data_IF_459138008321
#
_entry.id   IF_459138008321
#
_cell.length_a   1.000
_cell.length_b   1.000
_cell.length_c   1.000
_cell.angle_alpha   90.00
_cell.angle_beta   90.00
_cell.angle_gamma   90.00
#
_symmetry.space_group_name_H-M   'P 1'
#
loop_
_entity.id
_entity.type
_entity.pdbx_description
1 polymer ?
#
# COMPACT_ATOMS: atom_id res chain seq x y z
N UNK A 1 -18.91 -6.30 -47.66
CA UNK A 1 -18.79 -4.80 -47.99
C UNK A 1 -19.33 -4.31 -46.17
N UNK A 2 -18.77 -4.03 -45.35
CA UNK A 2 -19.13 -3.56 -44.37
C UNK A 2 -17.99 -3.14 -43.48
N UNK A 3 -17.09 -4.43 -43.27
CA UNK A 3 -16.24 -4.52 -42.21
C UNK A 3 -14.95 -3.76 -42.60
N UNK A 4 -14.80 -3.37 -44.03
CA UNK A 4 -13.61 -2.62 -45.10
C UNK A 4 -14.03 -1.31 -44.68
N UNK A 5 -15.54 -0.17 -44.35
CA UNK A 5 -15.52 0.67 -43.62
C UNK A 5 -15.06 0.82 -42.05
N UNK A 6 -15.61 0.22 -41.29
CA UNK A 6 -15.11 -0.18 -39.84
C UNK A 6 -13.84 -0.47 -39.43
N UNK A 7 -12.92 -0.85 -40.42
CA UNK A 7 -11.81 -1.01 -39.95
C UNK A 7 -11.14 0.44 -40.56
N UNK A 8 -11.31 0.85 -41.48
CA UNK A 8 -11.11 2.40 -41.66
C UNK A 8 -11.10 3.47 -40.77
N UNK A 9 -12.22 3.22 -40.34
CA UNK A 9 -12.30 4.10 -39.65
C UNK A 9 -12.31 3.92 -37.74
N UNK A 10 -11.48 2.35 -37.58
CA UNK A 10 -10.74 2.17 -36.44
C UNK A 10 -9.51 3.03 -36.56
N UNK A 11 -8.75 2.54 -37.94
CA UNK A 11 -7.45 2.98 -37.73
C UNK A 11 -7.16 4.41 -37.84
N UNK A 12 -8.38 5.44 -38.39
CA UNK A 12 -8.55 6.44 -37.96
C UNK A 12 -8.36 6.92 -36.54
N UNK A 13 -9.72 6.73 -35.93
CA UNK A 13 -9.73 6.45 -34.48
C UNK A 13 -8.54 6.53 -33.85
N UNK A 14 -7.76 5.37 -34.05
CA UNK A 14 -6.42 5.64 -33.73
C UNK A 14 -5.14 6.24 -33.53
N UNK A 15 -5.22 6.71 -34.84
CA UNK A 15 -4.35 7.78 -35.21
C UNK A 15 -5.21 9.10 -34.66
N UNK A 16 -6.28 9.55 -34.21
CA UNK A 16 -6.95 10.91 -33.42
C UNK A 16 -5.68 10.18 -32.02
N UNK A 17 -5.02 9.62 -31.33
CA UNK A 17 -4.83 9.10 -30.00
C UNK A 17 -5.86 8.06 -28.84
N UNK A 18 -6.99 7.50 -29.89
CA UNK A 18 -7.94 7.60 -29.23
C UNK A 18 -7.42 5.15 -28.75
N UNK A 19 -7.91 5.06 -27.25
CA UNK A 19 -7.71 3.64 -26.76
C UNK A 19 -8.17 2.85 -27.53
N UNK A 20 -8.09 1.78 -27.67
CA UNK A 20 -8.93 0.36 -28.30
C UNK A 20 -10.05 0.43 -27.51
N UNK A 21 -9.87 0.48 -25.90
CA UNK A 21 -11.37 0.51 -25.26
C UNK A 21 -12.45 1.33 -25.85
N UNK A 22 -12.34 2.64 -25.94
CA UNK A 22 -12.92 3.94 -26.60
C UNK A 22 -13.13 3.81 -28.01
N UNK A 23 -12.34 3.12 -29.11
CA UNK A 23 -12.57 2.72 -30.62
C UNK A 23 -13.91 1.59 -30.47
N UNK A 24 -13.65 0.49 -29.76
CA UNK A 24 -14.48 -0.62 -29.44
C UNK A 24 -15.94 0.18 -28.88
N UNK A 25 -15.87 1.17 -27.83
CA UNK A 25 -17.47 2.23 -27.54
C UNK A 25 -18.10 2.46 -28.80
N UNK A 26 -17.23 3.28 -29.51
CA UNK A 26 -17.67 4.21 -30.81
C UNK A 26 -18.32 3.31 -31.86
N UNK A 27 -17.56 2.53 -32.05
CA UNK A 27 -18.04 1.23 -33.29
C UNK A 27 -18.37 0.14 -32.60
N UNK A 28 -19.50 0.27 -31.66
CA UNK A 28 -20.05 -1.08 -31.26
C UNK A 28 -19.36 -2.18 -31.21
N UNK A 29 -18.39 -2.66 -31.22
CA UNK A 29 -17.69 -3.77 -31.34
C UNK A 29 -16.55 -4.24 -30.19
N UNK A 30 -16.44 -5.37 -30.37
CA UNK A 30 -15.56 -5.77 -29.18
C UNK A 30 -13.82 -5.61 -29.42
N UNK A 31 -13.02 -5.16 -28.18
CA UNK A 31 -11.99 -4.70 -28.07
C UNK A 31 -10.94 -5.61 -28.86
N UNK A 32 -11.24 -6.54 -28.53
CA UNK A 32 -10.30 -8.24 -29.59
C UNK A 32 -10.81 -7.89 -31.09
N UNK A 33 -11.76 -7.19 -31.44
CA UNK A 33 -12.27 -7.10 -32.75
C UNK A 33 -11.17 -6.27 -33.46
N UNK A 34 -11.32 -4.80 -32.52
CA UNK A 34 -10.18 -3.35 -32.92
C UNK A 34 -9.02 -4.10 -32.89
N UNK A 35 -8.86 -4.69 -31.79
CA UNK A 35 -7.01 -5.36 -31.31
C UNK A 35 -6.44 -5.60 -32.76
N UNK A 36 -7.31 -6.84 -33.91
CA UNK A 36 -7.36 -7.48 -35.02
C UNK A 36 -6.86 -6.54 -36.19
N UNK A 37 -8.03 -5.80 -36.05
CA UNK A 37 -8.44 -4.99 -36.98
C UNK A 37 -7.26 -3.61 -37.42
N UNK A 38 -6.40 -3.35 -36.28
CA UNK A 38 -5.36 -2.48 -35.93
C UNK A 38 -4.04 -3.18 -36.25
N UNK A 39 -4.01 -4.34 -35.96
CA UNK A 39 -2.85 -5.03 -36.64
C UNK A 39 -2.71 -6.04 -37.91
N UNK A 40 -3.53 -5.25 -38.96
CA UNK A 40 -4.30 -5.44 -40.43
C UNK A 40 -4.63 -7.42 -39.78
N UNK A 41 -4.79 -7.83 -38.83
CA UNK A 41 -5.48 -9.25 -39.27
C UNK A 41 -6.52 -9.55 -39.81
N UNK A 42 -7.16 -8.81 -40.97
CA UNK A 42 -8.59 -9.19 -41.78
C UNK A 42 -8.72 -10.49 -42.10
N UNK A 43 -9.44 -11.57 -40.96
CA UNK A 43 -9.68 -12.82 -41.52
C UNK A 43 -9.65 -13.87 -40.11
N UNK A 44 -10.78 -14.05 -40.04
CA UNK A 44 -11.18 -15.01 -39.50
C UNK A 44 -10.78 -16.37 -39.37
N UNK A 45 -9.53 -16.49 -38.75
CA UNK A 45 -7.74 -17.67 -38.55
C UNK A 45 -7.45 -17.47 -37.69
N UNK A 46 -6.85 -18.46 -37.27
CA UNK A 46 -5.98 -19.00 -35.75
C UNK A 46 -4.89 -17.86 -35.52
N UNK A 47 -4.36 -17.54 -34.50
CA UNK A 47 -3.64 -17.34 -34.14
C UNK A 47 -2.40 -17.68 -35.51
N UNK A 48 -1.78 -16.47 -35.84
CA UNK A 48 -1.09 -16.36 -36.28
C UNK A 48 0.45 -15.58 -35.84
N UNK A 49 1.53 -16.10 -35.10
CA UNK A 49 2.15 -15.15 -34.33
C UNK A 49 3.23 -14.97 -35.26
N UNK A 50 4.10 -14.03 -34.80
CA UNK A 50 4.69 -12.65 -35.86
C UNK A 50 5.80 -13.99 -36.66
N UNK A 51 6.19 -14.90 -36.15
CA UNK A 51 7.10 -15.73 -36.64
C UNK A 51 7.06 -16.59 -37.75
N UNK A 52 5.64 -16.54 -38.57
CA UNK A 52 5.48 -17.04 -40.00
C UNK A 52 5.58 -15.85 -41.01
N UNK A 53 5.71 -15.01 -40.37
CA UNK A 53 5.89 -13.68 -41.28
C UNK A 53 7.36 -14.13 -41.87
N UNK A 54 8.46 -14.37 -41.30
CA UNK A 54 9.95 -14.50 -41.76
C UNK A 54 10.09 -15.86 -42.53
N UNK A 55 9.15 -16.61 -42.45
CA UNK A 55 9.66 -17.94 -43.11
C UNK A 55 8.64 -17.72 -44.96
N UNK A 56 7.66 -16.77 -45.20
CA UNK A 56 7.47 -16.40 -46.25
C UNK A 56 8.68 -15.79 -47.31
N UNK A 57 8.98 -14.91 -46.60
CA UNK A 57 10.16 -14.16 -47.07
C UNK A 57 11.86 -15.20 -47.44
N UNK A 58 11.92 -16.03 -47.68
CA UNK A 58 12.82 -16.39 -47.43
C UNK A 58 12.65 -17.54 -48.76
N UNK A 59 11.48 -17.86 -49.02
CA UNK A 59 10.65 -18.88 -50.38
C UNK A 59 10.52 -18.03 -51.36
N UNK A 60 10.87 -16.87 -51.78
CA UNK A 60 10.55 -16.42 -53.21
C UNK A 60 11.06 -15.29 -53.67
N UNK A 61 12.33 -16.34 -54.08
CA UNK A 61 13.28 -15.81 -55.22
C UNK A 61 13.97 -16.70 -55.11
N UNK A 62 13.56 -17.95 -56.29
CA UNK A 62 14.81 -19.31 -56.77
C UNK A 62 14.14 -19.58 -58.12
N UNK A 63 13.44 -18.79 -58.65
CA UNK A 63 13.49 -19.20 -59.91
C UNK A 63 13.27 -18.03 -61.00
N UNK A 64 13.89 -17.77 -61.79
CA UNK A 64 14.20 -17.18 -62.89
C UNK A 64 15.93 -16.81 -64.00
N UNK A 65 16.24 -17.81 -64.81
CA UNK A 65 17.01 -17.59 -65.55
C UNK A 65 17.55 -16.29 -65.87
N UNK A 66 19.06 -15.97 -65.60
CA UNK A 66 19.52 -15.08 -66.26
C UNK A 66 21.13 -15.48 -66.73
N UNK A 67 21.60 -16.25 -67.76
CA UNK A 67 22.80 -16.50 -68.14
C UNK A 67 23.32 -14.92 -68.63
N UNK A 68 24.18 -14.41 -67.31
CA UNK A 68 25.47 -13.82 -67.64
C UNK A 68 26.59 -14.16 -67.74
N UNK A 69 27.35 -14.92 -68.80
CA UNK A 69 28.73 -15.00 -68.62
C UNK A 69 29.65 -13.24 -69.10
N UNK A 70 30.44 -13.09 -68.15
CA UNK A 70 31.72 -12.08 -68.60
C UNK A 70 32.62 -12.27 -67.05
N UNK A 71 33.44 -12.75 -67.42
CA UNK A 71 34.76 -12.23 -66.73
C UNK A 71 34.90 -12.72 -65.35
N UNK A 72 35.97 -13.39 -64.91
CA UNK A 72 36.54 -13.13 -63.66
C UNK A 72 38.00 -12.70 -63.76
N UNK A 73 37.89 -11.58 -63.21
CA UNK A 73 39.06 -10.42 -62.92
C UNK A 73 38.92 -10.54 -61.22
N UNK A 74 39.47 -11.30 -60.75
CA UNK A 74 40.39 -10.67 -59.32
C UNK A 74 39.94 -9.63 -58.33
N UNK A 75 38.57 -9.80 -57.75
CA UNK A 75 38.85 -9.30 -56.40
C UNK A 75 37.94 -9.53 -55.42
N UNK A 76 38.45 -10.46 -55.00
CA UNK A 76 37.81 -11.94 -54.10
C UNK A 76 37.69 -12.05 -52.39
N UNK A 77 39.36 -11.05 -52.20
CA UNK A 77 40.20 -10.88 -50.46
C UNK A 77 39.39 -9.62 -49.88
N UNK A 78 38.88 -8.44 -50.95
CA UNK A 78 38.59 -7.45 -49.83
C UNK A 78 36.87 -7.49 -49.78
N UNK A 79 36.29 -7.75 -51.18
CA UNK A 79 35.25 -8.15 -50.69
C UNK A 79 34.55 -9.25 -49.56
N UNK A 80 35.67 -10.29 -49.29
CA UNK A 80 35.76 -11.64 -48.49
C UNK A 80 35.95 -11.13 -47.10
N UNK A 81 36.72 -9.15 -47.00
CA UNK A 81 37.24 -9.54 -45.33
C UNK A 81 35.90 -8.35 -45.00
N UNK A 82 35.23 -7.91 -46.09
CA UNK A 82 34.30 -6.63 -45.97
C UNK A 82 32.93 -7.54 -45.28
N UNK A 83 32.93 -8.58 -45.75
CA UNK A 83 31.86 -9.10 -45.55
C UNK A 83 32.06 -9.91 -44.16
N UNK A 84 33.43 -10.44 -43.72
CA UNK A 84 33.41 -11.05 -42.44
C UNK A 84 33.30 -10.00 -41.68
N UNK A 85 34.04 -9.06 -41.88
CA UNK A 85 33.39 -7.38 -41.14
C UNK A 85 32.33 -7.23 -40.79
N UNK A 86 31.28 -7.08 -42.14
CA UNK A 86 29.74 -6.95 -41.41
C UNK A 86 29.01 -7.92 -40.23
N UNK A 87 29.57 -9.15 -40.88
CA UNK A 87 29.53 -10.69 -40.08
C UNK A 87 29.99 -10.18 -38.60
N UNK A 88 31.09 -9.99 -38.54
CA UNK A 88 31.49 -9.65 -37.13
C UNK A 88 30.71 -8.77 -36.38
N UNK A 89 29.97 -7.42 -37.33
CA UNK A 89 29.72 -6.30 -36.65
C UNK A 89 28.28 -6.65 -36.28
N UNK A 90 27.33 -7.59 -36.68
CA UNK A 90 26.49 -8.18 -36.44
C UNK A 90 26.40 -8.70 -35.30
N UNK A 91 27.10 -9.67 -35.17
CA UNK A 91 27.34 -10.89 -34.52
C UNK A 91 27.22 -9.59 -33.08
N UNK A 92 28.50 -8.70 -32.84
CA UNK A 92 28.92 -7.86 -32.19
C UNK A 92 27.45 -6.97 -31.31
N UNK A 93 26.56 -6.30 -32.40
CA UNK A 93 25.53 -5.75 -32.26
C UNK A 93 24.25 -6.71 -31.48
N UNK A 94 24.45 -8.21 -32.05
CA UNK A 94 23.53 -9.08 -31.45
C UNK A 94 24.01 -9.34 -29.84
N UNK A 95 25.15 -9.77 -29.86
CA UNK A 95 26.19 -10.00 -28.37
C UNK A 95 25.56 -8.46 -27.16
N UNK A 96 25.69 -7.67 -27.79
CA UNK A 96 25.20 -6.13 -27.10
C UNK A 96 23.63 -6.22 -26.68
N UNK A 97 23.11 -6.34 -27.81
CA UNK A 97 21.47 -6.50 -27.28
C UNK A 97 21.33 -7.78 -26.69
N UNK A 98 21.47 -8.48 -26.76
CA UNK A 98 21.68 -10.29 -25.55
C UNK A 98 22.09 -9.63 -24.11
N UNK A 99 23.30 -9.38 -23.78
CA UNK A 99 23.51 -8.25 -22.53
C UNK A 99 22.45 -7.33 -22.01
N UNK A 100 22.25 -6.54 -23.39
CA UNK A 100 20.91 -5.28 -22.42
C UNK A 100 20.17 -6.14 -22.33
N UNK A 101 19.06 -6.84 -22.81
CA UNK A 101 18.08 -7.86 -22.36
C UNK A 101 18.80 -8.90 -21.03
N UNK A 102 19.57 -9.32 -20.59
CA UNK A 102 20.09 -9.57 -19.76
C UNK A 102 20.44 -8.81 -18.30
N UNK A 103 20.53 -7.54 -18.31
CA UNK A 103 20.90 -6.59 -17.71
C UNK A 103 19.52 -5.84 -17.08
N UNK A 104 18.26 -5.33 -18.34
CA UNK A 104 17.22 -5.19 -18.41
C UNK A 104 16.30 -6.47 -17.08
N UNK A 105 16.47 -7.32 -17.44
CA UNK A 105 15.76 -8.89 -16.81
C UNK A 105 16.19 -8.67 -15.14
N UNK A 106 17.55 -8.06 -15.40
CA UNK A 106 18.00 -8.39 -13.58
C UNK A 106 17.83 -7.01 -12.91
N UNK A 107 17.57 -6.17 -13.78
CA UNK A 107 17.34 -4.66 -13.07
C UNK A 107 15.57 -5.17 -12.45
N UNK A 108 14.54 -5.62 -13.29
CA UNK A 108 13.27 -6.15 -13.29
C UNK A 108 13.27 -6.89 -12.18
N UNK A 109 14.36 -7.88 -12.09
CA UNK A 109 14.29 -8.56 -10.46
C UNK A 109 14.30 -8.08 -9.50
N UNK A 110 15.37 -7.12 -9.55
CA UNK A 110 15.85 -6.01 -8.34
C UNK A 110 15.03 -5.34 -8.04
N UNK A 111 14.13 -4.83 -8.63
CA UNK A 111 12.65 -3.79 -8.24
C UNK A 111 11.32 -5.35 -7.96
N UNK A 112 11.50 -5.94 -8.22
CA UNK A 112 10.32 -7.03 -8.00
C UNK A 112 10.41 -7.24 -6.72
N UNK A 113 11.77 -7.43 -6.34
CA UNK A 113 12.64 -7.84 -5.23
C UNK A 113 12.28 -6.68 -3.67
N UNK A 114 12.59 -5.41 -4.28
CA UNK A 114 12.42 -4.29 -3.53
C UNK A 114 10.80 -4.39 -3.27
N UNK A 115 9.63 -4.46 -4.04
CA UNK A 115 8.34 -4.19 -3.89
C UNK A 115 7.75 -5.00 -3.07
N UNK A 116 8.43 -6.37 -3.11
CA UNK A 116 8.39 -7.90 -2.15
C UNK A 116 8.80 -7.11 -1.22
N UNK A 117 9.68 -6.67 -0.68
CA UNK A 117 10.32 -6.24 0.39
C UNK A 117 9.61 -5.01 0.90
N UNK A 118 9.25 -4.14 0.44
CA UNK A 118 8.06 -3.33 1.21
C UNK A 118 6.97 -3.29 1.29
N UNK A 119 6.32 -4.41 0.57
CA UNK A 119 4.93 -5.00 0.99
C UNK A 119 5.47 -5.80 2.28
N UNK A 120 6.33 -6.83 2.50
CA UNK A 120 6.92 -6.89 3.99
C UNK A 120 6.73 -6.35 5.22
N UNK A 121 7.68 -5.50 4.69
CA UNK A 121 7.97 -4.16 5.66
C UNK A 121 6.79 -3.47 6.21
N UNK A 122 5.64 -3.15 5.05
CA UNK A 122 4.29 -2.81 5.25
C UNK A 122 3.41 -3.39 6.39
N UNK A 123 3.46 -4.61 5.85
CA UNK A 123 2.41 -6.11 6.67
C UNK A 123 3.14 -6.03 7.92
N UNK A 124 4.35 -6.17 8.41
CA UNK A 124 4.94 -5.92 9.49
C UNK A 124 4.65 -4.64 10.43
N UNK A 125 4.73 -3.71 10.24
CA UNK A 125 4.32 -2.26 10.95
C UNK A 125 2.60 -2.19 10.85
N UNK A 126 1.94 -2.97 10.26
CA UNK A 126 0.80 -3.03 10.28
C UNK A 126 0.08 -3.94 11.45
N UNK A 127 0.88 -4.61 11.51
CA UNK A 127 0.80 -6.12 12.42
C UNK A 127 1.11 -5.51 13.55
N UNK A 128 2.24 -4.53 14.12
CA UNK A 128 2.83 -4.47 15.42
C UNK A 128 2.12 -3.50 15.75
N UNK A 129 1.69 -2.28 15.15
CA UNK A 129 0.60 -1.13 15.25
C UNK A 129 -0.39 -2.08 16.06
N UNK A 130 -1.53 -3.07 15.70
CA UNK A 130 -2.44 -3.47 15.68
C UNK A 130 -2.16 -5.05 17.35
N UNK A 131 -0.98 -4.76 17.17
CA UNK A 131 -0.79 -5.83 18.63
C UNK A 131 -0.44 -4.51 19.75
N UNK A 132 -0.20 -3.61 19.61
CA UNK A 132 0.38 -2.61 20.25
C UNK A 132 -1.27 -1.94 21.00
N UNK A 133 -2.00 -1.84 19.18
CA UNK A 133 -3.56 -1.15 19.97
C UNK A 133 -4.09 -1.92 20.82
N UNK A 134 -4.09 -3.81 20.56
CA UNK A 134 -4.72 -4.49 21.38
C UNK A 134 -4.20 -4.62 22.41
N UNK A 135 -3.13 -4.30 23.24
CA UNK A 135 -2.91 -4.16 24.87
C UNK A 135 -2.88 -3.09 24.93
N UNK A 136 -3.02 -1.99 24.51
CA UNK A 136 -3.81 -0.53 25.07
C UNK A 136 -5.16 -0.50 25.63
N UNK A 137 -5.71 -1.08 24.22
CA UNK A 137 -7.40 -1.43 24.89
C UNK A 137 -7.23 -2.75 25.59
N UNK A 138 -6.98 -3.38 25.69
CA UNK A 138 -6.76 -4.18 26.93
C UNK A 138 -6.59 -3.78 28.10
N UNK A 139 -5.80 -2.87 28.33
CA UNK A 139 -5.37 -2.31 29.56
C UNK A 139 -6.55 -1.24 30.30
N UNK A 140 -6.54 -0.34 29.05
CA UNK A 140 -7.73 0.42 29.33
C UNK A 140 -8.89 0.11 29.24
N UNK A 141 -9.81 -1.61 29.27
CA UNK A 141 -10.92 -1.90 29.80
C UNK A 141 -10.34 -2.55 31.13
N UNK A 142 -9.60 -2.91 31.09
CA UNK A 142 -9.52 -3.18 32.88
C UNK A 142 -9.30 -2.58 34.08
N UNK A 143 -8.66 -1.04 33.26
CA UNK A 143 -8.72 -0.19 34.35
C UNK A 143 -10.01 0.35 34.92
N UNK A 144 -10.90 0.37 33.57
CA UNK A 144 -12.28 0.57 33.61
C UNK A 144 -13.25 0.03 34.12
N UNK A 145 -13.13 -1.12 34.14
CA UNK A 145 -13.92 -1.82 34.95
C UNK A 145 -13.28 -2.19 36.39
N UNK A 146 -12.61 -1.68 36.61
CA UNK A 146 -12.40 -1.37 38.03
C UNK A 146 -13.12 -0.23 38.41
N UNK A 147 -12.96 1.12 37.62
CA UNK A 147 -13.67 2.19 37.88
C UNK A 147 -15.35 2.52 37.77
N UNK A 148 -15.76 1.44 37.18
CA UNK A 148 -17.10 1.21 37.18
C UNK A 148 -17.40 0.27 38.57
N UNK A 149 -16.86 -0.53 39.04
CA UNK A 149 -17.04 -0.89 39.82
C UNK A 149 -16.99 0.31 41.32
N UNK A 150 -15.89 1.33 41.49
CA UNK A 150 -16.72 2.29 42.21
C UNK A 150 -17.60 2.67 41.76
N UNK A 151 -18.14 3.32 40.76
CA UNK A 151 -19.16 3.55 40.32
C UNK A 151 -20.55 2.83 40.80
N UNK A 152 -20.45 1.79 41.10
CA UNK A 152 -21.47 0.89 41.17
C UNK A 152 -22.67 0.91 42.52
N UNK A 153 -20.86 0.74 43.63
CA UNK A 153 -20.75 0.84 44.95
C UNK A 153 -21.45 2.60 45.29
N UNK A 154 -21.28 3.23 44.75
CA UNK A 154 -22.18 4.36 45.56
C UNK A 154 -22.96 5.19 44.27
N UNK A 155 -24.05 5.16 45.86
CA UNK A 155 -25.21 5.84 45.75
C UNK A 155 -25.13 7.44 45.17
N UNK A 156 -24.54 7.60 45.76
CA UNK A 156 -24.22 9.43 45.64
C UNK A 156 -23.18 9.29 44.71
N UNK A 157 -23.40 10.56 43.72
CA UNK A 157 -22.54 10.79 42.67
C UNK A 157 -20.72 10.74 42.54
N UNK A 158 -20.54 10.87 44.31
CA UNK A 158 -19.33 11.13 44.70
C UNK A 158 -18.60 9.82 44.94
N UNK A 159 -17.49 9.23 44.04
CA UNK A 159 -16.39 8.90 44.63
C UNK A 159 -15.62 8.75 45.74
N UNK A 160 -15.81 8.33 46.96
CA UNK A 160 -14.67 8.40 47.73
C UNK A 160 -13.55 7.15 47.72
N UNK A 161 -12.42 7.06 48.01
CA UNK A 161 -11.23 6.41 48.32
C UNK A 161 -10.05 6.91 48.88
N UNK A 162 -9.35 5.77 49.81
CA UNK A 162 -8.21 6.48 50.83
C UNK A 162 -6.80 6.40 49.35
N UNK A 163 -6.14 7.67 49.75
CA UNK A 163 -4.88 8.21 49.27
C UNK A 163 -3.91 7.33 48.39
N UNK A 164 -3.69 5.86 48.68
CA UNK A 164 -3.08 5.12 48.75
C UNK A 164 -3.36 4.19 47.35
N UNK A 165 -4.60 4.20 47.50
CA UNK A 165 -5.98 3.64 46.66
C UNK A 165 -6.15 4.46 45.34
N UNK A 166 -6.65 5.72 45.46
CA UNK A 166 -6.13 6.70 44.20
C UNK A 166 -5.33 7.17 43.89
N UNK A 167 -3.65 6.66 44.39
CA UNK A 167 -2.23 6.98 43.58
C UNK A 167 -2.11 5.53 42.94
N UNK A 168 -2.38 4.50 43.03
CA UNK A 168 -2.10 3.25 42.61
C UNK A 168 -2.96 3.23 41.29
N UNK A 169 -4.29 3.76 41.39
CA UNK A 169 -5.54 3.69 40.09
C UNK A 169 -4.96 4.52 39.64
N UNK A 170 -4.80 5.74 39.61
CA UNK A 170 -3.82 7.01 38.58
C UNK A 170 -3.12 6.41 38.02
N UNK A 171 -1.88 6.02 38.60
CA UNK A 171 -0.89 5.62 38.43
C UNK A 171 -0.97 4.50 36.97
N UNK A 172 -1.84 3.54 37.19
CA UNK A 172 -1.84 2.81 35.75
C UNK A 172 -2.65 3.84 34.59
N UNK A 173 -3.51 4.49 35.16
CA UNK A 173 -4.66 5.60 33.93
C UNK A 173 -3.40 6.08 33.59
N UNK A 174 -1.88 6.73 33.64
CA UNK A 174 -1.39 7.22 33.76
C UNK A 174 -0.01 6.40 32.75
N UNK A 175 0.14 5.65 33.21
CA UNK A 175 1.02 4.40 32.34
C UNK A 175 0.33 4.18 31.00
N UNK A 176 -1.33 4.55 30.69
CA UNK A 176 -2.11 3.54 29.90
C UNK A 176 -1.83 5.29 29.07
N UNK A 177 -1.83 6.24 29.40
CA UNK A 177 -2.07 7.60 28.76
C UNK A 177 -0.85 7.65 27.69
N UNK A 178 0.23 7.55 28.89
CA UNK A 178 1.83 7.48 27.94
C UNK A 178 2.09 6.98 27.38
N UNK A 179 1.26 5.31 26.88
CA UNK A 179 1.42 4.46 26.03
C UNK A 179 0.50 4.98 24.88
N UNK A 180 -0.72 5.63 25.10
CA UNK A 180 -1.54 6.09 23.82
C UNK A 180 -0.60 7.20 23.22
N UNK A 181 -0.01 8.29 24.37
CA UNK A 181 0.85 9.27 23.46
C UNK A 181 1.58 9.16 22.71
N UNK A 182 2.38 8.31 23.11
CA UNK A 182 3.63 7.05 21.99
C UNK A 182 2.93 6.46 21.28
N UNK A 183 1.88 5.72 20.88
CA UNK A 183 1.43 5.32 20.14
C UNK A 183 0.84 6.03 18.55
N UNK A 184 0.21 7.16 18.80
CA UNK A 184 -0.22 8.33 18.53
C UNK A 184 0.61 8.82 17.53
N UNK A 185 1.81 9.11 18.29
CA UNK A 185 3.16 9.45 17.83
C UNK A 185 4.01 8.91 16.80
N UNK A 186 4.33 7.61 17.41
CA UNK A 186 4.66 6.42 16.41
C UNK A 186 3.91 6.86 15.12
N UNK A 187 2.31 6.66 15.05
CA UNK A 187 2.17 6.44 13.88
C UNK A 187 1.20 7.43 13.45
N UNK A 188 1.65 8.76 13.73
CA UNK A 188 0.95 9.51 13.23
C UNK A 188 -0.63 9.66 13.53
N UNK A 189 -1.08 8.99 14.42
CA UNK A 189 -2.66 9.25 14.26
C UNK A 189 -3.25 10.81 14.51
N UNK A 190 -3.93 11.57 13.71
CA UNK A 190 -5.10 12.28 13.86
C UNK A 190 -5.25 12.76 15.24
N UNK A 191 -5.11 13.23 16.01
CA UNK A 191 -5.77 13.25 17.44
C UNK A 191 -6.96 14.15 17.53
N UNK A 192 -6.79 15.01 17.29
CA UNK A 192 -7.73 16.30 16.81
C UNK A 192 -8.91 15.69 16.10
N UNK A 193 -8.99 14.71 14.96
CA UNK A 193 -10.36 14.00 14.90
C UNK A 193 -10.30 12.51 15.90
N UNK A 194 -9.97 12.43 16.58
CA UNK A 194 -9.77 11.21 17.76
C UNK A 194 -10.74 11.65 19.12
N UNK A 195 -12.05 11.76 19.12
CA UNK A 195 -12.63 12.17 20.41
C UNK A 195 -12.19 11.14 21.63
N UNK A 196 -11.75 9.45 21.30
CA UNK A 196 -11.19 9.11 22.78
C UNK A 196 -10.35 9.59 23.08
N UNK A 197 -9.12 10.09 22.27
CA UNK A 197 -8.31 10.61 22.62
C UNK A 197 -8.08 12.05 23.77
N UNK A 198 -9.06 13.24 23.00
CA UNK A 198 -9.78 14.07 24.05
C UNK A 198 -10.31 13.67 25.45
N UNK A 199 -11.17 12.85 25.33
CA UNK A 199 -11.76 12.34 26.48
C UNK A 199 -11.00 11.69 27.33
N UNK A 200 -10.09 10.56 27.15
CA UNK A 200 -8.97 10.66 27.98
C UNK A 200 -8.20 11.49 28.34
N UNK A 201 -7.79 11.99 27.62
CA UNK A 201 -6.70 13.31 28.22
C UNK A 201 -7.61 13.89 29.46
N UNK A 202 -9.16 14.85 28.69
CA UNK A 202 -9.78 15.43 29.88
C UNK A 202 -10.03 14.74 31.49
N UNK A 203 -10.17 13.22 31.32
CA UNK A 203 -10.06 12.57 32.46
C UNK A 203 -8.92 12.23 33.21
N UNK A 204 -7.80 12.46 32.46
CA UNK A 204 -6.26 12.13 33.02
C UNK A 204 -6.39 13.44 33.90
N UNK A 205 -6.76 14.37 33.11
CA UNK A 205 -6.57 16.01 34.00
C UNK A 205 -7.38 15.85 34.98
N UNK A 206 -8.22 15.87 35.01
CA UNK A 206 -9.27 15.89 36.33
C UNK A 206 -8.63 15.16 36.94
N UNK A 207 -8.39 13.84 36.77
CA UNK A 207 -7.88 12.97 37.95
C UNK A 207 -6.02 13.58 38.62
N UNK A 208 -5.64 14.24 37.68
CA UNK A 208 -4.24 15.30 38.20
C UNK A 208 -4.61 15.96 39.10
N UNK A 209 -5.55 16.57 39.00
CA UNK A 209 -6.03 17.71 39.93
C UNK A 209 -6.34 17.51 41.23
N UNK A 210 -7.19 16.28 41.32
CA UNK A 210 -7.60 15.46 42.24
C UNK A 210 -6.50 15.10 43.09
N UNK A 211 -5.91 14.35 42.51
CA UNK A 211 -4.42 14.19 43.27
C UNK A 211 -3.69 15.21 43.47
N UNK A 212 -3.43 16.34 42.85
CA UNK A 212 -2.53 17.14 43.33
C UNK A 212 -3.06 18.22 44.65
N UNK A 213 -4.53 18.08 44.63
CA UNK A 213 -5.50 18.66 45.72
C UNK A 213 -4.96 17.80 46.71
N UNK A 214 -5.37 16.30 46.90
CA UNK A 214 -4.82 15.37 48.50
C UNK A 214 -3.57 15.87 48.33
N UNK A 215 -2.74 16.24 47.55
CA UNK A 215 -1.30 15.75 48.05
C UNK A 215 -0.64 17.60 48.73
N UNK A 216 -1.67 18.03 48.30
CA UNK A 216 -1.54 19.56 49.43
C UNK A 216 -2.07 19.60 50.49
N UNK A 217 -3.45 19.16 51.03
CA UNK A 217 -3.55 18.88 51.92
C UNK A 217 -3.13 17.76 53.02
N UNK A 218 -2.24 17.08 52.39
CA UNK A 218 -1.34 16.29 53.03
C UNK A 218 -0.72 16.86 53.71
N UNK A 219 -0.25 16.92 55.59
CA UNK A 219 0.54 17.29 56.39
C UNK A 219 1.82 15.87 56.38
N UNK A 220 2.88 16.63 56.63
CA UNK A 220 4.63 15.81 56.22
C UNK A 220 4.40 14.60 57.13
N UNK A 221 3.77 14.34 58.47
CA UNK A 221 3.12 13.15 59.17
C UNK A 221 1.92 12.02 59.27
N UNK A 222 1.19 12.44 57.85
CA UNK A 222 0.15 11.57 57.52
C UNK A 222 0.38 10.63 56.83
N UNK A 223 -0.10 9.67 56.98
CA UNK A 223 -0.38 7.97 56.40
C UNK A 223 -1.23 7.95 54.91
N UNK A 224 -1.01 8.22 53.68
CA UNK A 224 -1.73 7.81 52.96
C UNK A 224 -2.80 7.11 52.53
N UNK A 225 -3.16 6.43 53.81
CA UNK A 225 -4.28 5.79 54.32
C UNK A 225 -5.62 6.43 54.57
N UNK A 226 -5.32 7.33 55.60
CA UNK A 226 -5.74 8.31 56.37
C UNK A 226 -6.49 9.54 55.42
N UNK A 227 -6.03 9.81 54.56
CA UNK A 227 -6.20 10.29 53.52
C UNK A 227 -7.52 10.32 52.76
N UNK A 228 -8.61 10.48 52.27
CA UNK A 228 -9.76 10.47 51.98
C UNK A 228 -9.59 11.52 50.39
N UNK A 229 -9.56 10.59 49.45
CA UNK A 229 -9.64 11.10 48.40
C UNK A 229 -11.10 11.38 47.76
N UNK A 230 -11.81 12.28 47.26
CA UNK A 230 -13.38 12.32 46.87
C UNK A 230 -13.79 13.29 45.53
N UNK A 231 -13.84 12.54 44.73
CA UNK A 231 -14.08 12.73 43.19
C UNK A 231 -15.54 12.54 42.46
N UNK A 232 -15.75 13.35 41.56
CA UNK A 232 -16.85 12.83 40.62
C UNK A 232 -16.07 13.39 39.34
N UNK A 233 -17.53 12.27 38.08
CA UNK A 233 -17.51 12.55 36.89
C UNK A 233 -18.29 13.69 36.36
N UNK A 234 -17.76 14.23 35.38
CA UNK A 234 -19.01 14.62 34.40
C UNK A 234 -19.43 13.81 33.68
N UNK A 235 -20.49 14.79 32.75
CA UNK A 235 -21.50 13.24 31.62
C UNK A 235 -20.62 13.08 31.23
N UNK A 236 -19.69 13.64 30.34
CA UNK A 236 -18.85 13.31 29.13
C UNK A 236 -17.86 12.09 29.57
N UNK A 237 -17.26 12.42 31.00
CA UNK A 237 -16.42 11.42 31.44
C UNK A 237 -16.87 9.82 31.64
N UNK A 238 -18.57 10.38 32.22
CA UNK A 238 -19.22 8.69 32.08
C UNK A 238 -19.07 8.14 30.89
N UNK A 239 -20.32 9.00 30.07
CA UNK A 239 -20.10 8.38 28.20
C UNK A 239 -18.94 8.03 28.07
N UNK A 240 -17.95 8.66 28.22
CA UNK A 240 -16.94 8.16 27.53
C UNK A 240 -16.32 6.56 28.73
N UNK A 241 -16.54 6.65 29.56
CA UNK A 241 -16.50 5.11 30.33
C UNK A 241 -17.09 4.05 30.03
N UNK A 242 -18.50 4.86 29.84
CA UNK A 242 -19.41 3.75 29.17
C UNK A 242 -19.26 2.81 27.99
N UNK A 243 -19.05 4.14 27.21
CA UNK A 243 -18.67 3.76 25.35
C UNK A 243 -17.56 2.50 25.63
N UNK A 244 -16.22 3.16 25.82
CA UNK A 244 -14.86 2.45 26.02
C UNK A 244 -14.98 0.64 26.45
N UNK A 245 -16.32 0.45 27.53
CA UNK A 245 -16.50 -1.05 27.56
C UNK A 245 -16.67 -1.61 26.13
N UNK A 246 -17.58 -0.99 25.57
CA UNK A 246 -18.55 -1.11 24.64
C UNK A 246 -17.59 -1.34 23.23
N UNK A 247 -16.83 -0.29 22.68
CA UNK A 247 -15.80 -0.63 21.93
C UNK A 247 -14.81 -0.19 22.61
N UNK A 248 -13.58 -0.80 20.93
CA UNK A 248 -12.11 -0.31 21.18
C UNK A 248 -11.71 1.28 21.25
N UNK A 249 -10.79 1.66 21.85
CA UNK A 249 -10.45 3.06 22.09
C UNK A 249 -10.17 3.57 20.62
N UNK A 250 -8.86 2.42 19.64
CA UNK A 250 -8.88 2.99 18.18
C UNK A 250 -9.67 2.57 17.11
N UNK A 251 -10.74 2.16 17.50
CA UNK A 251 -11.49 1.99 16.58
C UNK A 251 -12.65 3.01 16.07
#
# INVERSE_FOLDING_TARGET
>A
MQDQALIKRALELHEMGKSIRQIAGELKTSKSTVFRWLNGQSGNGGNALPIDLFAIATNTQQSINQKNKYDMENNNEFNKFEREIALKRLQLEHELELRKLVQQDRELELRKRELELKHLEKDAISRQQQIEERKINHGLKVWIQKERANLDEVDDEEIEMDLATFKRHHKVLRKLWEQVQQHVSVYGIDTEAHMGYDNLKSLMEMLNEELGNAMEEKDEDDEDSDITVSYEYDDDSIEFIENLENSDFFS
#
